data_IF_574326214450
#
_entry.id   IF_574326214450
#
_cell.length_a   1.000
_cell.length_b   1.000
_cell.length_c   1.000
_cell.angle_alpha   90.00
_cell.angle_beta   90.00
_cell.angle_gamma   90.00
#
_symmetry.space_group_name_H-M   'P 1'
#
loop_
_entity.id
_entity.type
_entity.pdbx_description
1 polymer ?
#
# COMPACT_ATOMS: atom_id res chain seq x y z
N UNK A 1 -7.70 16.00 -0.50
CA UNK A 1 -6.44 15.51 -0.78
C UNK A 1 -4.84 15.90 -0.07
N UNK A 2 -4.42 15.00 0.55
CA UNK A 2 -3.30 15.57 1.55
C UNK A 2 -2.19 14.78 1.21
N UNK A 3 -1.31 15.20 0.98
CA UNK A 3 0.12 14.39 0.73
C UNK A 3 0.14 13.09 1.66
N UNK A 4 -0.44 13.22 2.93
CA UNK A 4 -0.45 11.72 3.59
C UNK A 4 -1.19 11.23 3.89
N UNK A 5 -2.16 10.89 2.88
CA UNK A 5 -2.93 9.86 2.28
C UNK A 5 -1.43 8.62 0.93
N UNK A 6 -0.68 8.79 1.28
CA UNK A 6 0.33 7.80 0.19
C UNK A 6 1.02 7.75 1.39
N UNK A 7 1.96 6.78 1.27
CA UNK A 7 3.20 6.02 2.48
C UNK A 7 3.84 4.95 1.56
N UNK A 8 4.82 4.94 2.16
CA UNK A 8 5.89 3.73 1.59
C UNK A 8 5.49 2.37 2.14
N UNK A 9 5.78 1.26 1.48
CA UNK A 9 5.60 -0.13 1.46
C UNK A 9 6.05 0.02 3.78
N UNK A 10 7.50 0.64 4.16
CA UNK A 10 7.45 -0.19 5.38
C UNK A 10 6.46 0.83 6.56
N UNK A 11 6.29 1.57 6.07
CA UNK A 11 5.23 2.91 7.01
C UNK A 11 3.96 2.15 6.91
N UNK A 12 3.74 1.71 5.60
CA UNK A 12 2.27 1.09 5.12
C UNK A 12 2.02 -0.06 6.23
N UNK A 13 3.15 -1.29 6.06
CA UNK A 13 3.40 -2.19 7.03
C UNK A 13 3.36 -1.89 8.58
N UNK A 14 3.56 -0.70 8.87
CA UNK A 14 3.76 -0.56 10.30
C UNK A 14 2.35 -0.07 10.70
N UNK A 15 1.75 0.71 9.93
CA UNK A 15 0.08 1.55 10.07
C UNK A 15 -0.63 0.22 10.07
N UNK A 16 -0.44 -0.74 8.89
CA UNK A 16 -1.59 -1.40 8.80
C UNK A 16 -1.33 -2.99 10.16
N UNK A 17 0.13 -3.20 10.75
CA UNK A 17 0.09 -4.23 11.38
C UNK A 17 0.76 -5.45 10.04
N UNK A 18 0.79 -5.31 8.55
CA UNK A 18 1.00 -5.95 7.85
C UNK A 18 2.12 -5.81 7.04
N UNK A 19 3.08 -7.48 7.27
CA UNK A 19 4.37 -7.58 6.62
C UNK A 19 4.35 -7.38 5.34
N UNK A 20 5.83 -6.78 5.39
CA UNK A 20 6.26 -6.29 3.73
C UNK A 20 6.66 -6.70 2.93
N UNK A 21 6.36 -8.18 3.18
CA UNK A 21 6.81 -9.27 2.06
C UNK A 21 5.10 -9.31 1.33
N UNK A 22 4.06 -9.29 2.12
CA UNK A 22 2.85 -9.70 1.69
C UNK A 22 1.91 -8.43 1.37
N UNK A 23 2.72 -7.16 1.49
CA UNK A 23 2.22 -5.97 0.69
C UNK A 23 2.86 -6.00 -0.78
N UNK A 24 4.53 -6.13 -0.74
CA UNK A 24 5.05 -6.33 -2.15
C UNK A 24 4.60 -7.33 -3.23
N UNK A 25 4.00 -8.60 -2.58
CA UNK A 25 3.35 -9.64 -3.30
C UNK A 25 1.84 -9.30 -3.67
N UNK A 26 1.09 -8.35 -2.95
CA UNK A 26 0.09 -7.46 -3.50
C UNK A 26 0.40 -6.77 -4.45
N UNK A 27 1.68 -6.20 -4.51
CA UNK A 27 1.80 -5.02 -5.63
C UNK A 27 1.80 -5.79 -6.90
N UNK A 28 2.89 -7.18 -6.68
CA UNK A 28 3.25 -7.96 -7.96
C UNK A 28 2.01 -8.92 -8.30
N UNK A 29 0.69 -9.14 -7.66
CA UNK A 29 -0.43 -10.10 -8.02
C UNK A 29 -1.52 -8.89 -8.70
N UNK A 30 -1.16 -7.51 -8.73
CA UNK A 30 -1.86 -6.38 -9.52
C UNK A 30 -3.22 -6.19 -8.24
N UNK A 31 -3.75 -6.65 -7.25
CA UNK A 31 -4.17 -6.39 -6.34
C UNK A 31 -4.69 -4.54 -6.11
N UNK A 32 -3.88 -4.10 -6.46
CA UNK A 32 -3.80 -2.45 -5.97
C UNK A 32 -3.98 -2.08 -7.61
N UNK A 33 -5.21 -0.76 -7.70
CA UNK A 33 -5.11 -0.24 -8.84
C UNK A 33 -4.27 0.49 -9.40
N UNK A 34 -4.18 0.90 -10.85
CA UNK A 34 -3.13 1.63 -11.20
C UNK A 34 -3.03 2.99 -10.56
N UNK A 35 -4.02 3.23 -10.05
CA UNK A 35 -3.97 5.34 -9.40
C UNK A 35 -3.52 4.79 -7.66
N UNK A 36 -3.22 3.29 -7.02
CA UNK A 36 -3.27 3.04 -6.09
C UNK A 36 -1.79 3.13 -5.13
N UNK A 37 -0.54 2.79 -6.72
CA UNK A 37 0.41 2.51 -5.88
C UNK A 37 1.24 3.13 -7.15
N UNK A 38 2.35 4.13 -6.67
CA UNK A 38 3.50 4.76 -8.12
C UNK A 38 4.80 3.71 -7.34
N UNK A 39 5.99 3.36 -8.73
CA UNK A 39 7.16 3.24 -7.79
C UNK A 39 7.96 4.93 -8.13
N UNK A 40 8.71 5.15 -7.16
CA UNK A 40 9.06 6.37 -7.01
C UNK A 40 10.87 6.22 -7.08
N UNK A 41 11.47 5.90 -7.62
CA UNK A 41 13.20 5.47 -7.95
C UNK A 41 13.21 4.44 -7.46
N UNK A 42 13.62 3.84 -5.47
CA UNK A 42 13.42 2.70 -5.46
C UNK A 42 12.26 2.28 -4.58
N UNK A 43 11.79 3.01 -4.07
CA UNK A 43 10.66 3.13 -2.72
C UNK A 43 9.44 2.89 -3.84
N UNK A 44 8.61 2.36 -3.09
CA UNK A 44 7.03 1.87 -3.59
C UNK A 44 6.17 2.83 -2.61
N UNK A 45 5.39 4.17 -3.21
CA UNK A 45 4.54 4.87 -2.41
C UNK A 45 3.11 3.76 -3.10
N UNK A 46 2.71 3.74 -1.82
CA UNK A 46 1.04 3.39 -1.63
C UNK A 46 -0.02 4.37 -1.22
N UNK A 47 -1.27 4.44 -1.41
CA UNK A 47 -2.58 4.60 -1.01
C UNK A 47 -2.75 4.33 0.22
N UNK A 48 -3.61 4.97 1.30
CA UNK A 48 -3.86 4.30 2.48
C UNK A 48 -4.82 3.59 2.17
N UNK A 49 -5.78 4.20 0.86
CA UNK A 49 -6.97 4.16 0.64
C UNK A 49 -6.75 2.46 -0.17
N UNK A 50 -5.89 2.09 -1.32
CA UNK A 50 -5.70 0.88 -1.56
C UNK A 50 -5.79 -0.30 -0.78
N UNK A 51 -4.74 0.25 0.46
CA UNK A 51 -4.64 -0.97 1.52
C UNK A 51 -5.66 -1.28 2.13
N UNK A 52 -6.62 -0.21 2.81
CA UNK A 52 -7.84 -0.22 3.71
C UNK A 52 -8.64 -1.30 2.42
N UNK A 53 -8.74 -1.11 1.50
CA UNK A 53 -9.79 -1.73 0.29
C UNK A 53 -9.32 -2.93 0.42
N UNK A 54 -7.82 -3.54 0.12
CA UNK A 54 -7.68 -4.81 -0.38
C UNK A 54 -7.04 -5.52 1.45
N UNK A 55 -6.81 -5.18 2.40
CA UNK A 55 -6.84 -6.05 3.85
C UNK A 55 -7.62 -5.58 4.99
N UNK A 56 -8.25 -4.14 4.97
CA UNK A 56 -9.07 -4.00 6.18
C UNK A 56 -10.71 -4.71 5.78
N UNK A 57 -10.87 -5.33 4.75
CA UNK A 57 -11.93 -6.55 4.85
C UNK A 57 -12.26 -7.34 5.61
N UNK A 58 -12.92 -7.17 6.76
CA UNK A 58 -13.23 -8.13 7.86
C UNK A 58 -13.17 -7.82 8.99
N UNK A 59 -13.20 -6.32 9.68
CA UNK A 59 -13.51 -5.62 11.10
C UNK A 59 -14.91 -5.50 10.93
#
# INVERSE_FOLDING_TARGET
MTLSDVLTVSEVALVFGIPETTIKSALQNHRFNPHEHRKSGKVWLITKQGMQRIFKRGI
#
